data_IF_891715418168
#
_entry.id   IF_891715418168
#
_cell.length_a   1.000
_cell.length_b   1.000
_cell.length_c   1.000
_cell.angle_alpha   90.00
_cell.angle_beta   90.00
_cell.angle_gamma   90.00
#
_symmetry.space_group_name_H-M   'P 1'
#
loop_
_entity.id
_entity.type
_entity.pdbx_description
1 polymer ?
#
# COMPACT_ATOMS: atom_id res chain seq x y z
N UNK A 1 3.16 6.90 -29.46
CA UNK A 1 1.69 7.97 -29.15
C UNK A 1 0.33 7.09 -28.71
N UNK A 2 0.30 5.76 -29.40
CA UNK A 2 -0.95 5.10 -28.60
C UNK A 2 -0.98 5.11 -27.08
N UNK A 3 0.24 4.92 -26.41
CA UNK A 3 0.11 4.57 -24.78
C UNK A 3 -0.49 5.99 -24.53
N UNK A 4 -0.35 7.14 -24.69
CA UNK A 4 -0.72 8.26 -24.33
C UNK A 4 -2.33 8.75 -24.36
N UNK A 5 -2.68 8.33 -25.67
CA UNK A 5 -4.38 8.30 -25.70
C UNK A 5 -4.81 6.88 -24.41
N UNK A 6 -4.15 6.50 -24.90
CA UNK A 6 -4.84 5.11 -24.01
C UNK A 6 -5.21 5.75 -22.51
N UNK A 7 -4.17 5.73 -21.81
CA UNK A 7 -3.83 6.74 -20.66
C UNK A 7 -4.99 7.73 -20.18
N UNK A 8 -4.81 8.62 -21.01
CA UNK A 8 -5.98 9.98 -20.95
C UNK A 8 -7.84 9.06 -21.23
N UNK A 9 -8.01 7.95 -22.12
CA UNK A 9 -8.62 7.53 -21.67
C UNK A 9 -9.36 6.99 -20.57
N UNK A 10 -7.81 5.54 -19.96
CA UNK A 10 -8.03 5.42 -18.56
C UNK A 10 -8.89 6.47 -17.72
N UNK A 11 -8.14 7.73 -17.82
CA UNK A 11 -8.53 8.26 -16.26
C UNK A 11 -9.74 9.57 -16.78
N UNK A 12 -10.25 9.51 -18.27
CA UNK A 12 -11.44 9.58 -18.43
C UNK A 12 -12.25 9.01 -17.71
N UNK A 13 -12.57 7.64 -17.37
CA UNK A 13 -13.20 6.33 -16.88
C UNK A 13 -13.48 6.16 -15.27
N UNK A 14 -11.77 6.89 -14.87
CA UNK A 14 -11.65 6.71 -13.41
C UNK A 14 -12.71 7.94 -12.72
N UNK A 15 -13.59 7.30 -11.98
CA UNK A 15 -14.06 8.12 -11.35
C UNK A 15 -14.16 7.88 -9.68
N UNK A 16 -14.16 6.52 -9.43
CA UNK A 16 -13.76 6.04 -7.70
C UNK A 16 -12.52 5.95 -7.67
N UNK A 17 -11.72 6.08 -6.55
CA UNK A 17 -10.52 5.87 -6.15
C UNK A 17 -10.43 4.88 -5.03
N UNK A 18 -9.69 4.17 -4.82
CA UNK A 18 -9.12 3.63 -3.47
C UNK A 18 -8.96 4.39 -2.25
N UNK A 19 -9.37 4.80 -0.99
CA UNK A 19 -8.78 5.56 0.06
C UNK A 19 -7.21 4.68 0.22
N UNK A 20 -6.90 3.85 0.56
CA UNK A 20 -5.51 3.30 0.63
C UNK A 20 -5.12 2.20 -0.65
N UNK A 21 -4.06 2.20 -0.95
CA UNK A 21 -3.65 1.30 -1.63
C UNK A 21 -2.31 0.32 -0.97
N UNK A 22 -2.29 -0.79 -1.21
CA UNK A 22 -0.97 -1.57 -0.82
C UNK A 22 -0.44 -2.43 -1.88
N UNK A 23 0.76 -1.87 -1.90
CA UNK A 23 1.63 -2.93 -3.28
C UNK A 23 2.37 -4.49 -2.17
N UNK A 24 2.42 -5.13 -2.53
CA UNK A 24 3.03 -6.28 -2.45
C UNK A 24 4.01 -6.70 -2.48
N UNK A 25 5.16 -6.58 -2.75
CA UNK A 25 6.65 -6.71 -3.75
C UNK A 25 7.37 -7.53 -2.50
N UNK A 26 7.93 -8.29 -3.34
CA UNK A 26 8.99 -8.95 -3.13
C UNK A 26 10.55 -7.77 -2.60
N UNK A 27 11.26 -8.84 -2.41
CA UNK A 27 13.04 -8.15 -2.14
C UNK A 27 13.48 -8.44 -4.24
N UNK A 28 12.96 -9.38 -4.09
CA UNK A 28 13.46 -9.66 -5.83
C UNK A 28 13.01 -8.89 -6.72
N UNK A 29 11.51 -8.31 -6.87
CA UNK A 29 11.30 -7.02 -7.35
C UNK A 29 11.93 -5.76 -6.89
N UNK A 30 11.76 -5.32 -5.48
CA UNK A 30 12.68 -4.37 -5.43
C UNK A 30 14.00 -3.90 -6.18
N UNK A 31 14.59 -5.06 -5.46
CA UNK A 31 16.13 -5.28 -6.64
C UNK A 31 16.21 -4.88 -8.00
N UNK A 32 15.06 -5.53 -8.99
CA UNK A 32 14.87 -5.05 -9.71
C UNK A 32 14.66 -3.52 -10.35
N UNK A 33 13.66 -2.98 -9.71
CA UNK A 33 13.31 -1.74 -9.67
C UNK A 33 12.88 -0.77 -9.04
N UNK A 34 14.39 -0.33 -7.45
CA UNK A 34 13.81 0.34 -6.73
C UNK A 34 13.30 1.70 -7.03
N UNK A 35 13.52 1.92 -7.80
CA UNK A 35 12.71 3.32 -8.18
C UNK A 35 11.47 3.59 -8.29
N UNK A 36 10.70 2.11 -8.73
CA UNK A 36 9.33 1.81 -9.09
C UNK A 36 8.73 2.57 -7.72
N UNK A 37 9.28 2.37 -6.45
CA UNK A 37 8.15 2.92 -5.51
C UNK A 37 7.89 4.54 -5.07
N UNK A 38 8.85 5.45 -5.82
CA UNK A 38 8.91 7.05 -5.94
C UNK A 38 7.73 6.99 -7.29
N UNK A 39 8.00 6.29 -8.22
CA UNK A 39 7.26 6.56 -9.47
C UNK A 39 5.79 6.60 -9.01
N UNK A 40 5.60 5.36 -8.30
CA UNK A 40 4.40 5.02 -7.96
C UNK A 40 3.56 5.88 -7.05
N UNK A 41 4.21 6.27 -6.01
CA UNK A 41 3.58 7.78 -5.48
C UNK A 41 3.79 8.54 -5.83
N UNK A 42 4.74 9.13 -7.26
CA UNK A 42 4.42 10.00 -7.62
C UNK A 42 2.70 10.41 -8.28
N UNK A 43 2.48 8.88 -9.14
CA UNK A 43 1.09 8.66 -9.90
C UNK A 43 -0.20 8.76 -9.09
N UNK A 44 0.09 8.54 -7.94
CA UNK A 44 -1.04 8.65 -6.77
C UNK A 44 -0.96 9.77 -6.74
N UNK A 45 -0.09 10.98 -6.76
CA UNK A 45 -0.61 12.42 -5.80
C UNK A 45 -0.69 13.21 -7.21
N UNK A 46 -0.47 12.54 -8.30
CA UNK A 46 -1.35 13.26 -9.70
C UNK A 46 -2.20 12.95 -9.71
N UNK A 47 -2.58 11.68 -9.73
CA UNK A 47 -4.21 11.67 -9.61
C UNK A 47 -5.02 12.45 -8.90
N UNK A 48 -4.37 12.47 -7.57
CA UNK A 48 -5.14 13.26 -6.30
C UNK A 48 -4.93 14.99 -6.19
N UNK A 49 -4.23 15.29 -7.49
CA UNK A 49 -4.32 16.60 -7.95
C UNK A 49 -5.42 17.03 -9.12
N UNK A 50 -5.33 16.25 -10.28
CA UNK A 50 -6.35 16.01 -10.86
C UNK A 50 -7.67 15.82 -10.45
N UNK A 51 -8.02 14.91 -9.86
CA UNK A 51 -9.34 14.89 -8.87
C UNK A 51 -9.13 16.11 -7.78
N UNK A 52 -8.63 17.11 -7.43
CA UNK A 52 -9.06 18.37 -6.66
C UNK A 52 -9.13 19.16 -7.67
N UNK A 53 -8.48 18.95 -8.62
CA UNK A 53 -9.19 20.39 -10.20
C UNK A 53 -10.64 19.75 -10.28
N UNK A 54 -11.15 18.87 -10.32
CA UNK A 54 -12.62 18.80 -10.44
C UNK A 54 -13.57 19.64 -10.39
N UNK A 55 -14.32 19.98 -10.91
CA UNK A 55 -15.76 20.87 -10.29
C UNK A 55 -16.69 19.91 -8.75
N UNK A 56 -16.21 19.10 -7.90
CA UNK A 56 -16.59 17.87 -7.30
C UNK A 56 -16.90 18.90 -6.01
N UNK A 57 -18.18 18.07 -5.44
CA UNK A 57 -18.39 18.63 -3.78
C UNK A 57 -16.79 18.20 -3.02
N UNK A 58 -16.83 19.28 -1.65
CA UNK A 58 -15.55 18.89 -0.72
C UNK A 58 -15.62 17.33 -0.41
N UNK A 59 -17.00 17.05 -0.32
CA UNK A 59 -17.47 15.40 0.52
C UNK A 59 -17.01 14.40 -0.27
N UNK A 60 -17.01 14.60 -1.97
CA UNK A 60 -16.88 13.74 -2.62
C UNK A 60 -15.39 13.76 -3.51
N UNK A 61 -14.83 15.18 -2.89
CA UNK A 61 -13.08 15.12 -3.13
C UNK A 61 -12.80 14.39 -2.33
N UNK A 62 -12.89 14.55 -0.65
CA UNK A 62 -12.55 13.38 0.54
C UNK A 62 -12.78 12.62 0.13
N UNK A 63 -13.64 11.67 -0.27
CA UNK A 63 -13.93 10.20 -0.91
C UNK A 63 -13.79 9.64 -1.73
N UNK A 64 -12.98 10.74 -2.78
CA UNK A 64 -12.51 10.14 -4.10
C UNK A 64 -11.13 10.29 -4.19
N UNK A 65 -10.14 10.40 -2.77
CA UNK A 65 -9.00 10.79 -2.62
C UNK A 65 -8.00 9.78 -2.40
N UNK A 66 -7.17 9.30 -2.72
CA UNK A 66 -6.17 8.28 -2.61
C UNK A 66 -5.52 9.05 -0.95
N UNK A 67 -5.63 8.18 -0.31
CA UNK A 67 -5.44 9.06 1.31
C UNK A 67 -3.89 8.16 1.93
N UNK A 68 -3.82 7.11 1.61
CA UNK A 68 -2.56 6.21 1.92
C UNK A 68 -2.46 5.21 0.59
N UNK A 69 -1.02 5.20 0.56
CA UNK A 69 0.11 4.37 0.08
C UNK A 69 0.75 3.16 1.07
N UNK A 70 0.72 1.90 0.70
CA UNK A 70 1.40 1.01 1.57
C UNK A 70 2.24 0.06 0.45
N UNK A 71 3.35 0.16 0.24
CA UNK A 71 4.50 -0.90 0.08
C UNK A 71 5.10 -1.97 0.90
N UNK A 72 4.34 -2.63 0.91
CA UNK A 72 5.11 -4.05 2.04
C UNK A 72 6.13 -5.03 1.03
N UNK A 73 7.00 -4.92 1.57
CA UNK A 73 8.53 -5.53 1.04
C UNK A 73 8.42 -6.67 1.90
N UNK A 74 8.99 -7.82 1.22
CA UNK A 74 9.15 -9.48 2.09
C UNK A 74 10.34 -8.96 2.71
N UNK A 75 11.13 -10.09 3.77
CA UNK A 75 11.73 -9.90 4.10
C UNK A 75 13.38 -9.87 3.43
N UNK A 76 13.71 -8.40 3.22
CA UNK A 76 15.03 -8.13 3.04
C UNK A 76 16.67 -8.77 3.53
N UNK A 77 17.52 -8.99 3.55
CA UNK A 77 18.75 -9.47 3.85
C UNK A 77 19.33 -7.86 4.59
N UNK A 78 20.24 -7.70 5.73
CA UNK A 78 20.41 -6.07 6.34
C UNK A 78 21.66 -5.56 4.67
N UNK A 79 21.89 -6.28 3.89
CA UNK A 79 23.24 -6.01 2.63
C UNK A 79 21.94 -5.02 1.86
N UNK A 80 20.77 -5.65 1.88
CA UNK A 80 20.18 -5.40 0.77
C UNK A 80 18.94 -4.70 1.18
N UNK A 81 19.17 -4.30 2.79
CA UNK A 81 17.97 -3.17 3.17
C UNK A 81 18.94 -2.24 3.19
N UNK A 82 20.04 -2.22 3.38
CA UNK A 82 21.22 -1.08 3.41
C UNK A 82 21.10 -0.19 1.97
N UNK A 83 21.22 -1.00 0.54
CA UNK A 83 21.69 -1.38 -0.69
C UNK A 83 20.17 -0.01 -0.85
N UNK A 84 19.11 -0.55 -0.35
CA UNK A 84 17.67 0.14 -1.22
C UNK A 84 16.76 0.85 0.23
N UNK A 85 17.61 1.35 1.10
CA UNK A 85 17.15 2.36 1.98
C UNK A 85 17.47 3.63 1.18
N UNK A 86 18.25 4.21 0.36
CA UNK A 86 18.09 5.69 0.10
C UNK A 86 17.59 5.62 -1.06
N UNK A 87 16.82 4.87 -1.77
CA UNK A 87 16.66 4.86 -2.51
C UNK A 87 14.41 5.46 -2.17
N UNK A 88 14.38 4.53 -1.44
CA UNK A 88 13.26 4.27 -0.70
C UNK A 88 12.83 5.52 0.06
N UNK A 89 14.14 6.10 0.88
CA UNK A 89 14.09 7.50 0.99
C UNK A 89 13.98 8.79 0.26
N UNK A 90 13.56 8.52 -0.91
CA UNK A 90 13.59 9.53 -1.79
C UNK A 90 12.34 10.06 -1.94
N UNK A 91 11.48 8.86 -1.31
CA UNK A 91 10.19 9.42 -1.46
C UNK A 91 9.37 10.28 -0.41
N UNK A 92 10.31 10.55 0.83
CA UNK A 92 10.56 11.65 1.70
C UNK A 92 10.12 13.46 0.95
N UNK A 93 11.05 13.33 -0.25
CA UNK A 93 11.09 14.30 -1.21
C UNK A 93 9.61 14.96 -1.65
N UNK A 94 8.64 13.68 -2.14
CA UNK A 94 7.35 14.05 -2.71
C UNK A 94 6.19 13.65 -1.72
N UNK A 95 6.48 12.63 -0.58
CA UNK A 95 5.31 12.37 0.25
C UNK A 95 5.55 12.69 1.70
N UNK A 96 4.95 12.12 2.38
CA UNK A 96 5.01 12.10 3.80
C UNK A 96 4.95 10.50 4.23
N UNK A 97 6.93 10.02 3.88
CA UNK A 97 7.16 8.59 4.24
C UNK A 97 7.04 7.99 5.35
N UNK A 98 6.48 6.84 6.27
CA UNK A 98 6.56 6.04 7.27
C UNK A 98 7.47 4.89 7.01
N UNK A 99 8.29 4.76 7.54
CA UNK A 99 9.36 3.69 7.05
C UNK A 99 10.06 2.36 8.62
N UNK A 100 9.45 1.64 8.51
CA UNK A 100 9.06 0.54 9.28
C UNK A 100 10.26 -0.85 8.41
N UNK A 101 11.48 -1.04 9.30
CA UNK A 101 12.39 -1.97 9.49
C UNK A 101 12.71 -2.34 9.93
N UNK A 102 13.03 -3.64 10.68
CA UNK A 102 13.16 -4.19 12.16
C UNK A 102 12.27 -3.62 13.32
N UNK A 103 13.13 -2.82 14.15
CA UNK A 103 11.87 -2.45 15.51
C UNK A 103 12.18 -0.50 14.91
N UNK A 104 13.12 -0.02 14.41
CA UNK A 104 13.14 0.88 13.66
C UNK A 104 11.50 1.31 12.52
N UNK A 105 11.10 2.82 13.22
CA UNK A 105 10.38 3.33 12.55
C UNK A 105 11.08 4.71 12.57
N UNK A 106 10.67 5.51 11.40
CA UNK A 106 11.63 6.57 10.65
C UNK A 106 10.10 7.49 10.27
N UNK A 107 9.90 8.62 10.47
CA UNK A 107 8.84 9.47 9.82
C UNK A 107 9.98 10.75 9.25
N UNK A 108 9.79 10.99 7.53
CA UNK A 108 10.19 12.25 7.33
C UNK A 108 9.08 12.91 6.17
N UNK A 109 9.02 14.16 5.54
CA UNK A 109 8.43 14.05 4.25
C UNK A 109 6.91 14.73 4.26
N UNK A 110 5.99 15.31 3.83
CA UNK A 110 4.78 15.93 4.18
C UNK A 110 4.14 15.48 3.00
N UNK A 111 2.83 15.56 2.97
CA UNK A 111 1.40 15.41 2.60
C UNK A 111 1.06 13.98 2.23
N UNK A 112 0.88 13.25 0.85
CA UNK A 112 0.33 11.89 1.29
C UNK A 112 1.01 10.98 2.04
N UNK A 113 0.62 9.99 2.54
CA UNK A 113 1.14 9.26 3.35
C UNK A 113 1.75 7.92 2.92
N UNK A 114 2.91 7.68 2.89
CA UNK A 114 3.71 6.31 2.36
C UNK A 114 4.07 5.47 3.41
N UNK A 115 3.17 4.52 3.84
CA UNK A 115 4.00 3.60 5.00
C UNK A 115 5.19 2.67 3.96
N UNK A 116 6.30 2.22 4.39
CA UNK A 116 6.86 1.09 3.60
C UNK A 116 7.53 0.21 4.81
N UNK A 117 6.37 -0.75 4.80
CA UNK A 117 7.08 -1.93 5.75
C UNK A 117 7.82 -2.96 5.05
N UNK A 118 8.88 -3.38 6.00
CA UNK A 118 10.17 -4.18 5.46
C UNK A 118 10.04 -5.49 6.41
N UNK A 119 10.24 -6.57 6.19
CA UNK A 119 10.44 -7.61 6.78
C UNK A 119 9.56 -8.16 8.07
N UNK A 120 8.33 -8.05 7.89
CA UNK A 120 7.20 -8.70 8.60
C UNK A 120 5.99 -9.05 8.25
N UNK A 121 5.90 -10.21 8.22
CA UNK A 121 4.74 -11.17 7.84
C UNK A 121 3.92 -10.82 8.78
N UNK A 122 2.13 -10.90 8.25
CA UNK A 122 1.21 -10.31 9.36
C UNK A 122 0.90 -11.43 10.12
N UNK A 123 1.50 -12.48 9.83
CA UNK A 123 1.39 -14.13 10.86
C UNK A 123 2.65 -13.46 12.08
N UNK A 124 3.49 -12.88 11.76
CA UNK A 124 4.61 -12.57 12.59
C UNK A 124 3.94 -11.54 13.44
N UNK A 125 3.32 -10.56 12.45
CA UNK A 125 2.85 -9.18 13.48
C UNK A 125 2.12 -9.85 14.28
N UNK A 126 1.33 -10.46 14.06
CA UNK A 126 0.25 -10.69 14.75
C UNK A 126 0.53 -11.74 16.17
N UNK A 127 1.71 -12.54 15.39
CA UNK A 127 2.13 -13.52 17.03
C UNK A 127 3.23 -12.49 17.85
N UNK A 128 3.51 -11.46 17.49
CA UNK A 128 4.49 -10.31 18.33
C UNK A 128 3.49 -9.36 18.93
N UNK A 129 2.40 -9.06 18.64
CA UNK A 129 0.87 -8.63 19.05
C UNK A 129 0.70 -9.02 20.15
N UNK A 130 0.49 -10.96 20.21
CA UNK A 130 0.13 -11.56 21.24
C UNK A 130 1.19 -11.52 22.37
N UNK A 131 2.36 -12.13 21.76
CA UNK A 131 3.43 -11.96 23.05
C UNK A 131 3.30 -10.52 23.53
N UNK A 132 2.84 -9.43 22.98
CA UNK A 132 3.43 -7.89 24.07
C UNK A 132 2.53 -8.07 25.03
N UNK A 133 1.11 -8.30 24.55
CA UNK A 133 -0.16 -8.29 24.97
C UNK A 133 0.24 -9.28 26.47
N UNK A 134 1.10 -10.34 26.44
CA UNK A 134 0.88 -11.19 27.80
C UNK A 134 2.13 -10.54 28.37
N UNK A 135 3.42 -10.09 28.09
CA UNK A 135 4.31 -9.69 28.67
C UNK A 135 3.94 -8.22 29.50
N UNK A 136 2.78 -7.99 28.85
CA UNK A 136 2.20 -6.43 29.70
C UNK A 136 1.20 -7.02 30.84
N UNK A 137 1.09 -8.77 30.95
CA UNK A 137 0.08 -8.96 32.19
C UNK A 137 -1.47 -8.75 31.14
N UNK A 138 -2.01 -8.51 30.22
CA UNK A 138 -3.07 -8.63 29.56
C UNK A 138 -3.89 -10.14 29.61
N UNK A 139 -4.88 -10.14 30.37
CA UNK A 139 -5.38 -11.54 31.03
C UNK A 139 -6.16 -12.01 29.32
N UNK A 140 -5.98 -13.19 28.92
CA UNK A 140 -6.98 -13.67 27.37
C UNK A 140 -8.05 -13.03 27.88
N UNK A 141 -8.85 -12.94 28.56
CA UNK A 141 -10.38 -12.63 28.87
C UNK A 141 -10.74 -11.01 28.30
N UNK A 142 -9.50 -10.26 28.04
CA UNK A 142 -9.20 -9.06 27.61
C UNK A 142 -9.12 -8.56 26.41
N UNK A 143 -9.02 -10.27 25.68
CA UNK A 143 -7.91 -9.56 24.44
C UNK A 143 -9.33 -9.90 23.28
N UNK A 144 -9.92 -8.27 22.71
CA UNK A 144 -10.75 -8.62 21.92
C UNK A 144 -9.78 -7.98 20.88
N UNK A 145 -11.01 -7.93 19.55
CA UNK A 145 -10.45 -7.63 18.43
C UNK A 145 -9.87 -5.66 18.17
N UNK A 146 -10.39 -5.06 19.28
CA UNK A 146 -9.64 -3.59 19.17
C UNK A 146 -8.72 -3.67 19.80
N UNK A 147 -8.11 -4.79 20.99
CA UNK A 147 -6.87 -5.07 21.49
C UNK A 147 -6.09 -5.22 20.49
N UNK A 148 -6.20 -5.92 19.91
CA UNK A 148 -5.08 -6.80 18.68
C UNK A 148 -5.28 -5.46 17.47
N UNK A 149 -6.14 -4.69 17.31
CA UNK A 149 -5.36 -3.86 16.54
C UNK A 149 -5.00 -2.56 17.14
N UNK A 150 -5.21 -2.40 18.26
CA UNK A 150 -4.31 -1.70 18.92
C UNK A 150 -2.75 -1.77 19.06
N UNK A 151 -2.36 -2.80 19.43
CA UNK A 151 -1.18 -3.50 19.21
C UNK A 151 -0.56 -3.87 17.86
N UNK A 152 -1.42 -3.97 16.77
CA UNK A 152 -0.56 -4.36 15.09
C UNK A 152 -0.19 -2.47 15.38
N UNK A 153 0.83 -3.08 14.10
CA UNK A 153 2.73 -2.12 13.50
C UNK A 153 1.09 -1.22 12.74
N UNK A 154 1.03 -1.92 11.89
CA UNK A 154 0.38 -1.56 10.67
C UNK A 154 -0.94 -1.45 10.93
N UNK A 155 -1.63 -0.42 10.79
CA UNK A 155 -2.95 -0.01 11.38
C UNK A 155 -4.09 0.32 10.24
N UNK A 156 -3.68 0.72 8.79
CA UNK A 156 -4.48 0.56 7.78
C UNK A 156 -4.97 -0.41 7.07
N UNK A 157 -6.15 -0.36 6.61
CA UNK A 157 -7.07 -1.16 5.99
C UNK A 157 -6.93 -0.84 4.78
N UNK A 158 -6.34 -1.58 3.73
CA UNK A 158 -6.07 -1.34 2.27
C UNK A 158 -7.49 -1.68 1.51
N UNK A 159 -8.11 -0.83 0.89
CA UNK A 159 -9.57 -1.02 0.13
C UNK A 159 -8.86 -2.01 -1.27
N UNK A 160 -7.53 -1.77 -1.68
CA UNK A 160 -7.09 -2.85 -2.75
C UNK A 160 -5.52 -3.39 -2.17
N UNK A 161 -5.23 -4.31 -2.51
CA UNK A 161 -3.97 -5.17 -2.17
C UNK A 161 -3.45 -5.13 -3.80
N UNK A 162 -2.71 -5.07 -4.45
CA UNK A 162 -1.53 -4.83 -6.12
C UNK A 162 -0.85 -6.12 -5.57
N UNK A 163 -0.68 -7.12 -5.92
CA UNK A 163 0.26 -7.79 -6.41
C UNK A 163 0.53 -8.07 -7.67
N UNK A 164 2.13 -7.79 -7.97
CA UNK A 164 2.36 -8.01 -9.32
C UNK A 164 3.20 -9.24 -9.74
N UNK A 165 3.30 -9.43 -10.78
CA UNK A 165 4.28 -10.95 -11.45
C UNK A 165 3.91 -12.31 -10.62
N UNK A 166 2.45 -12.42 -10.32
CA UNK A 166 2.10 -14.01 -9.91
C UNK A 166 0.99 -13.71 -9.33
N UNK A 167 0.20 -14.59 -9.15
CA UNK A 167 -0.77 -15.16 -8.25
C UNK A 167 -1.08 -15.85 -6.98
N UNK A 168 0.12 -15.69 -6.16
CA UNK A 168 0.29 -15.84 -4.86
C UNK A 168 0.68 -14.62 -4.23
N UNK A 169 -0.13 -14.79 -2.88
CA UNK A 169 0.51 -13.90 -1.76
C UNK A 169 1.03 -14.58 -0.57
N UNK A 170 2.08 -14.28 -0.80
CA UNK A 170 3.47 -14.34 0.52
C UNK A 170 3.16 -13.50 1.64
N UNK A 171 2.95 -13.88 2.53
CA UNK A 171 3.42 -13.30 3.77
C UNK A 171 2.43 -11.61 4.07
N UNK A 172 1.41 -12.29 3.67
CA UNK A 172 -0.06 -11.31 3.67
C UNK A 172 -0.32 -10.82 5.07
N UNK A 173 -0.79 -9.31 4.80
CA UNK A 173 -1.11 -8.66 6.02
C UNK A 173 -2.86 -9.14 6.60
N UNK A 174 -2.41 -10.12 6.71
CA UNK A 174 -3.87 -10.79 7.30
C UNK A 174 -5.30 -10.15 7.90
N UNK A 175 -4.61 -9.61 9.13
CA UNK A 175 -5.69 -8.23 9.59
C UNK A 175 -6.48 -7.86 8.32
N UNK A 176 -4.96 -6.58 8.06
CA UNK A 176 -5.74 -5.53 7.55
C UNK A 176 -6.46 -5.96 6.43
N UNK A 177 -6.28 -6.69 5.82
CA UNK A 177 -6.59 -6.86 4.56
C UNK A 177 -7.68 -7.84 3.83
N UNK A 178 -8.37 -8.25 5.50
CA UNK A 178 -9.67 -9.08 5.39
C UNK A 178 -10.98 -8.56 4.41
N UNK A 179 -10.98 -7.07 3.80
CA UNK A 179 -11.82 -6.62 3.57
C UNK A 179 -11.54 -5.88 2.20
N UNK A 180 -10.34 -5.81 2.06
CA UNK A 180 -9.58 -5.62 1.04
C UNK A 180 -9.96 -6.44 -0.29
N UNK A 181 -10.29 -5.93 -1.53
CA UNK A 181 -10.17 -5.52 -2.94
C UNK A 181 -8.47 -6.44 -3.87
N UNK A 182 -8.54 -7.64 -4.01
CA UNK A 182 -7.42 -8.06 -4.61
C UNK A 182 -7.09 -7.93 -5.92
N UNK A 183 -5.92 -7.95 -6.09
CA UNK A 183 -5.89 -7.65 -7.46
C UNK A 183 -3.95 -7.77 -8.27
N UNK A 184 -4.17 -9.15 -9.16
CA UNK A 184 -3.08 -10.10 -9.07
C UNK A 184 -2.93 -9.43 -10.90
N UNK A 185 -1.70 -8.82 -10.88
CA UNK A 185 -1.12 -8.14 -11.97
C UNK A 185 -0.32 -9.33 -12.66
N UNK A 186 -0.45 -9.62 -14.34
CA UNK A 186 0.66 -10.43 -14.57
C UNK A 186 1.78 -9.74 -14.96
N UNK A 187 1.84 -8.48 -15.03
CA UNK A 187 3.00 -7.47 -15.20
C UNK A 187 3.88 -7.47 -13.83
N UNK A 188 4.99 -8.22 -14.20
CA UNK A 188 6.17 -7.92 -13.16
C UNK A 188 6.35 -6.75 -12.51
N UNK A 189 6.64 -6.18 -11.18
CA UNK A 189 7.13 -4.75 -10.62
C UNK A 189 7.95 -4.20 -11.59
N UNK A 190 9.22 -4.74 -12.14
CA UNK A 190 9.85 -4.17 -13.19
C UNK A 190 9.37 -3.35 -14.65
N UNK A 191 8.26 -3.97 -14.94
CA UNK A 191 7.49 -3.52 -16.00
C UNK A 191 6.14 -2.47 -15.35
N UNK A 192 5.73 -2.93 -14.53
CA UNK A 192 4.27 -2.47 -14.25
C UNK A 192 4.60 -0.51 -14.61
N UNK A 193 3.68 -0.38 -15.62
CA UNK A 193 3.67 0.98 -15.80
C UNK A 193 2.24 1.73 -15.70
N UNK A 194 2.21 2.97 -15.55
CA UNK A 194 0.97 3.79 -15.03
C UNK A 194 -0.22 3.52 -15.48
N UNK A 195 -0.02 3.26 -17.06
CA UNK A 195 -1.13 2.55 -17.43
C UNK A 195 -1.48 1.13 -17.06
N UNK A 196 -0.79 0.37 -16.56
CA UNK A 196 -1.33 -1.01 -15.25
C UNK A 196 -1.61 -0.57 -14.66
N UNK A 197 -0.96 0.54 -13.61
CA UNK A 197 -1.91 1.10 -12.55
C UNK A 197 -3.21 1.73 -13.21
N UNK A 198 -3.32 2.62 -13.85
CA UNK A 198 -4.67 2.95 -14.11
C UNK A 198 -6.21 1.95 -14.28
N UNK A 199 -5.23 0.76 -14.81
CA UNK A 199 -6.28 -0.36 -14.79
C UNK A 199 -6.15 -1.35 -13.84
N UNK A 200 -5.79 -1.26 -13.05
CA UNK A 200 -5.86 -1.52 -11.67
C UNK A 200 -7.15 -0.43 -11.25
N UNK A 201 -7.08 0.66 -10.72
CA UNK A 201 -8.16 1.92 -10.46
C UNK A 201 -9.48 1.62 -11.36
N UNK A 202 -9.55 1.04 -12.53
CA UNK A 202 -10.56 1.03 -13.23
C UNK A 202 -11.06 -0.31 -12.86
N UNK A 203 -10.04 -1.00 -12.77
CA UNK A 203 -11.03 -2.76 -12.10
C UNK A 203 -11.58 -2.73 -10.85
N UNK A 204 -10.79 -1.79 -9.79
CA UNK A 204 -11.03 -1.64 -8.27
C UNK A 204 -12.92 -0.60 -8.80
N UNK A 205 -12.75 0.31 -8.94
CA UNK A 205 -14.39 0.89 -9.33
C UNK A 205 -15.23 -0.09 -9.70
N UNK A 206 -14.88 -1.18 -10.47
CA UNK A 206 -15.93 -1.87 -10.94
C UNK A 206 -16.28 -3.02 -10.27
N UNK A 207 -15.84 -3.30 -8.85
CA UNK A 207 -16.17 -4.16 -7.99
C UNK A 207 -16.78 -3.41 -7.30
N UNK A 208 -17.98 -4.69 -6.64
CA UNK A 208 -19.11 -4.20 -5.74
C UNK A 208 -18.40 -4.63 -4.31
N UNK A 209 -18.03 -3.54 -3.01
CA UNK A 209 -17.37 -4.02 -2.22
C UNK A 209 -18.81 -4.76 -0.88
N UNK A 210 -18.78 -5.80 -0.62
CA UNK A 210 -19.95 -6.44 0.06
C UNK A 210 -19.63 -6.60 1.73
N UNK A 211 -18.53 -6.16 2.02
CA UNK A 211 -18.12 -5.90 3.42
C UNK A 211 -18.90 -7.38 4.20
N UNK A 212 -18.58 -8.40 3.63
CA UNK A 212 -19.03 -9.92 4.20
C UNK A 212 -20.79 -9.78 4.23
N UNK A 213 -21.30 -8.96 3.67
CA UNK A 213 -22.90 -9.25 3.50
C UNK A 213 -23.22 -9.81 2.37
#
# INVERSE_FOLDING_TARGET
MFYWIYERMLLSQIQVLPRHICFMISGADLAAAPEKCVQVTGWCSELNTLIARQDLPADAKNQSAIQGLTFHINQLSPEELARFLPEIKKISSIARLVLHYGTTEEVSGTGLEVVVAIGKSGREEITECIRRLAENGIQPSEIDEKTLESCLTFRYDPDIVVKTGGDHLTDFLIWQSVYSELFFSDVNWKYFRRVDFLRVLRDYQSRIRRFGK
#
